data_IF_069865570360
#
_entry.id   IF_069865570360
#
_cell.length_a   1.000
_cell.length_b   1.000
_cell.length_c   1.000
_cell.angle_alpha   90.00
_cell.angle_beta   90.00
_cell.angle_gamma   90.00
#
_symmetry.space_group_name_H-M   'P 1'
#
loop_
_entity.id
_entity.type
_entity.pdbx_description
1 polymer ?
#
# COMPACT_ATOMS: atom_id res chain seq x y z
N UNK A 1 -1.09 -6.14 8.34
CA UNK A 1 -0.77 -4.90 6.93
C UNK A 1 -1.28 -5.49 5.85
N UNK A 2 -0.55 -6.11 5.41
CA UNK A 2 -1.20 -6.76 3.84
C UNK A 2 -2.52 -7.40 3.65
N UNK A 3 -2.94 -8.39 4.88
CA UNK A 3 -4.20 -8.46 4.49
C UNK A 3 -4.94 -7.76 4.65
N UNK A 4 -4.92 -6.38 5.39
CA UNK A 4 -5.78 -4.69 5.47
C UNK A 4 -5.75 -4.45 3.84
N UNK A 5 -4.86 -4.89 3.34
CA UNK A 5 -4.66 -3.77 2.17
C UNK A 5 -5.73 -5.00 0.71
N UNK A 6 -5.59 -6.22 1.21
CA UNK A 6 -6.19 -7.09 0.62
C UNK A 6 -7.35 -7.16 0.33
N UNK A 7 -8.03 -6.48 1.83
CA UNK A 7 -9.49 -6.79 2.59
C UNK A 7 -10.04 -5.47 1.44
N UNK A 8 -9.31 -4.45 1.27
CA UNK A 8 -9.41 -3.12 0.91
C UNK A 8 -9.22 -2.86 -0.53
N UNK A 9 -8.35 -3.66 -1.35
CA UNK A 9 -8.49 -4.01 -2.22
C UNK A 9 -10.05 -4.53 -3.38
N UNK A 10 -10.29 -5.60 -1.96
CA UNK A 10 -11.31 -5.98 -2.41
C UNK A 10 -12.87 -5.23 -2.97
N UNK A 11 -13.15 -4.20 -1.66
CA UNK A 11 -13.90 -3.04 -1.64
C UNK A 11 -13.84 -2.17 -2.81
N UNK A 12 -12.49 -2.02 -3.89
CA UNK A 12 -12.72 -1.36 -4.65
C UNK A 12 -13.22 -1.59 -6.07
N UNK A 13 -13.51 -0.74 -6.59
CA UNK A 13 -13.85 -1.57 -8.42
C UNK A 13 -12.51 -0.77 -9.00
N UNK A 14 -11.64 -2.05 -9.15
CA UNK A 14 -10.56 -2.14 -9.97
C UNK A 14 -10.52 -1.67 -11.56
N UNK A 15 -11.72 -1.15 -12.46
CA UNK A 15 -11.89 -1.06 -13.35
C UNK A 15 -12.42 0.35 -13.61
N UNK A 16 -12.79 0.78 -12.52
CA UNK A 16 -13.12 2.27 -12.63
C UNK A 16 -12.03 3.31 -11.51
N UNK A 17 -11.04 2.35 -11.04
CA UNK A 17 -9.68 3.20 -10.36
C UNK A 17 -8.58 2.30 -10.44
N UNK A 18 -7.53 3.21 -11.13
CA UNK A 18 -5.75 2.55 -10.77
C UNK A 18 -5.41 2.85 -10.20
N UNK A 19 -5.51 1.78 -9.43
CA UNK A 19 -4.26 1.85 -8.27
C UNK A 19 -3.02 1.18 -8.42
N UNK A 20 -2.24 1.89 -7.66
CA UNK A 20 -0.25 1.26 -8.05
C UNK A 20 -0.21 0.40 -6.41
N UNK A 21 0.06 -0.57 -6.32
CA UNK A 21 0.91 -0.38 -4.86
C UNK A 21 2.27 -0.57 -4.71
N UNK A 22 2.42 0.00 -3.67
CA UNK A 22 4.10 0.34 -3.23
C UNK A 22 4.39 -0.17 -1.85
N UNK A 23 4.94 -1.35 -1.92
CA UNK A 23 5.78 -1.57 -0.93
C UNK A 23 6.95 -0.70 -0.07
N UNK A 24 7.46 -0.78 1.47
CA UNK A 24 8.45 0.01 1.70
C UNK A 24 9.26 -1.22 1.76
N UNK A 25 9.13 -2.05 2.30
CA UNK A 25 10.30 -2.95 2.46
C UNK A 25 9.84 -4.80 1.76
N UNK A 26 11.13 -5.15 1.38
CA UNK A 26 11.05 -6.18 0.15
C UNK A 26 12.40 -6.90 1.26
N UNK A 27 12.05 -8.40 1.45
CA UNK A 27 13.36 -9.29 2.34
C UNK A 27 13.83 -9.76 0.89
N UNK A 28 15.40 -9.45 1.12
CA UNK A 28 16.61 -9.52 0.02
C UNK A 28 16.68 -10.59 -0.07
N UNK A 29 17.00 -11.12 1.25
CA UNK A 29 17.46 -12.91 1.27
C UNK A 29 16.59 -13.68 0.73
N UNK A 30 14.81 -13.41 0.68
CA UNK A 30 14.33 -14.30 -0.02
C UNK A 30 14.13 -13.92 -1.75
N UNK A 31 14.89 -12.53 -1.79
CA UNK A 31 14.46 -11.91 -3.29
C UNK A 31 13.58 -12.18 -3.85
N UNK A 32 13.20 -12.57 -5.39
CA UNK A 32 12.11 -12.43 -6.14
C UNK A 32 10.76 -13.07 -5.42
N UNK A 33 11.22 -14.35 -4.61
CA UNK A 33 10.13 -15.76 -3.95
C UNK A 33 9.16 -14.39 -3.10
N UNK A 34 9.74 -13.28 -2.13
CA UNK A 34 8.97 -12.81 -1.59
C UNK A 34 8.03 -11.75 -2.63
N UNK A 35 8.45 -10.97 -3.36
CA UNK A 35 7.75 -10.36 -4.12
C UNK A 35 6.75 -11.25 -4.71
N UNK A 36 7.40 -12.13 -5.36
CA UNK A 36 6.11 -13.09 -6.15
C UNK A 36 4.65 -13.52 -5.34
N UNK A 37 5.41 -14.43 -4.18
CA UNK A 37 4.29 -14.01 -3.32
C UNK A 37 3.14 -13.35 -3.09
N UNK A 38 3.66 -11.66 -2.67
CA UNK A 38 2.99 -10.60 -2.23
C UNK A 38 2.35 -10.04 -3.24
N UNK A 39 2.79 -10.27 -4.58
CA UNK A 39 2.27 -9.75 -6.07
C UNK A 39 0.96 -10.72 -5.91
N UNK A 40 0.93 -12.02 -5.56
CA UNK A 40 0.10 -13.25 -5.58
C UNK A 40 -0.71 -13.11 -5.13
N UNK A 41 -0.60 -12.63 -3.36
CA UNK A 41 -1.76 -12.23 -2.32
C UNK A 41 -2.77 -11.19 -2.87
N UNK A 42 -2.13 -9.87 -3.72
CA UNK A 42 -3.08 -9.00 -3.79
C UNK A 42 -3.58 -9.13 -4.90
N UNK A 43 -3.04 -9.56 -5.58
CA UNK A 43 -3.56 -10.07 -7.27
C UNK A 43 -3.30 -8.46 -7.98
N UNK A 44 -2.08 -8.42 -8.11
CA UNK A 44 -1.93 -6.77 -8.76
C UNK A 44 -0.35 -6.97 -8.14
N UNK A 45 0.46 -6.11 -9.75
CA UNK A 45 2.29 -6.34 -9.10
C UNK A 45 2.52 -4.99 -8.12
N UNK A 46 3.77 -5.31 -7.44
CA UNK A 46 4.07 -4.65 -6.27
C UNK A 46 5.06 -4.03 -6.72
N UNK A 47 5.46 -2.50 -6.10
CA UNK A 47 6.46 -1.58 -6.76
C UNK A 47 7.39 -1.52 -5.15
N UNK A 48 8.64 -0.96 -5.12
CA UNK A 48 9.30 -0.68 -3.89
C UNK A 48 8.97 1.05 -4.16
N UNK A 49 8.92 1.43 -3.09
CA UNK A 49 8.92 2.96 -2.28
C UNK A 49 10.12 3.75 -2.71
N UNK A 50 10.60 4.19 -3.73
CA UNK A 50 12.04 5.16 -3.71
C UNK A 50 11.96 6.49 -3.12
N UNK A 51 13.05 6.75 -2.60
CA UNK A 51 13.17 7.99 -1.21
C UNK A 51 13.01 9.27 -2.42
N UNK A 52 12.90 9.37 -3.79
CA UNK A 52 12.02 10.44 -4.13
C UNK A 52 10.54 10.27 -3.86
N UNK A 53 9.87 9.55 -4.19
CA UNK A 53 8.68 9.26 -3.99
C UNK A 53 8.26 9.45 -2.49
N UNK A 54 8.50 8.74 -1.43
CA UNK A 54 8.75 9.52 -0.30
C UNK A 54 8.67 10.92 0.08
N UNK A 55 9.65 11.37 -0.25
CA UNK A 55 9.67 13.35 -0.08
C UNK A 55 8.79 13.73 -0.80
N UNK A 56 8.45 13.38 -2.17
CA UNK A 56 7.62 14.25 -3.14
C UNK A 56 6.24 14.19 -2.18
N UNK A 57 5.69 12.86 -1.26
CA UNK A 57 4.32 13.16 -0.59
C UNK A 57 4.54 13.33 0.60
N UNK A 58 5.69 13.43 1.56
CA UNK A 58 6.45 13.63 2.53
C UNK A 58 5.75 13.08 3.43
N UNK A 59 5.73 11.15 3.34
CA UNK A 59 5.14 10.14 3.93
C UNK A 59 5.97 10.23 4.91
N UNK A 60 5.16 9.92 6.12
CA UNK A 60 5.91 9.74 7.52
C UNK A 60 5.03 8.45 8.28
N UNK A 61 4.30 7.87 7.58
CA UNK A 61 3.59 6.49 8.25
C UNK A 61 3.42 5.49 7.46
N UNK A 62 3.22 4.43 7.59
CA UNK A 62 2.87 3.14 6.83
C UNK A 62 2.01 2.17 7.17
N UNK A 63 0.97 1.78 6.51
CA UNK A 63 0.97 2.21 5.51
C UNK A 63 -0.02 3.60 5.19
N UNK A 64 -0.02 4.16 3.83
CA UNK A 64 -0.52 5.64 3.81
C UNK A 64 -1.52 4.97 2.18
N UNK A 65 -2.03 5.80 2.36
CA UNK A 65 -3.15 6.10 0.87
C UNK A 65 -3.05 7.57 0.25
N UNK A 66 -2.53 7.48 -0.74
CA UNK A 66 -2.30 8.58 -2.01
C UNK A 66 -3.28 8.40 -2.41
N UNK A 67 -3.95 9.74 -2.84
CA UNK A 67 -5.12 10.07 -4.63
C UNK A 67 -5.10 11.31 -4.86
N UNK A 68 -5.24 11.73 -5.83
CA UNK A 68 -5.87 12.91 -6.67
C UNK A 68 -7.07 13.50 -6.13
N UNK A 69 -7.47 14.90 -5.82
CA UNK A 69 -8.60 15.25 -5.53
C UNK A 69 -8.67 16.45 -6.35
N UNK A 70 -8.68 16.82 -7.47
CA UNK A 70 -8.86 17.91 -8.45
C UNK A 70 -7.28 17.98 -8.75
N UNK A 71 -6.54 19.63 -8.38
CA UNK A 71 -5.30 19.91 -8.32
C UNK A 71 -4.33 19.38 -7.04
N UNK A 72 -4.90 18.93 -5.88
CA UNK A 72 -4.32 18.23 -5.02
C UNK A 72 -4.32 16.96 -4.76
N UNK A 73 -3.08 16.33 -3.96
CA UNK A 73 -3.29 15.52 -3.25
C UNK A 73 -3.89 15.29 -1.86
N UNK A 74 -4.40 14.34 -1.50
CA UNK A 74 -4.95 13.74 -0.41
C UNK A 74 -4.09 12.54 -0.15
N UNK A 75 -3.67 12.75 1.28
CA UNK A 75 -2.77 11.42 2.09
C UNK A 75 -3.65 11.20 3.12
N UNK A 76 -3.70 9.86 3.06
CA UNK A 76 -4.14 9.63 4.41
C UNK A 76 -3.10 8.44 4.54
N UNK A 77 -2.82 8.37 6.13
CA UNK A 77 -1.57 7.68 6.72
C UNK A 77 -2.16 7.06 8.40
N UNK A 78 -2.14 6.00 7.83
CA UNK A 78 -3.04 4.85 9.04
C UNK A 78 -1.88 4.10 10.18
N UNK A 79 -1.83 4.67 11.26
CA UNK A 79 -0.43 4.61 12.29
C UNK A 79 -1.17 2.57 12.87
N UNK A 80 -0.09 2.28 12.77
CA UNK A 80 0.08 0.23 12.81
C UNK A 80 -0.73 0.07 13.73
N UNK A 81 -0.85 1.42 15.50
CA UNK A 81 -2.28 1.43 16.29
C UNK A 81 -3.91 0.39 15.71
N UNK A 82 -3.98 1.41 14.66
CA UNK A 82 -5.11 1.19 14.07
C UNK A 82 -5.73 0.34 13.30
N UNK A 83 -4.46 -0.14 12.90
CA UNK A 83 -4.92 -1.42 12.16
C UNK A 83 -5.23 -2.96 13.12
N UNK A 84 -4.45 -2.50 14.10
CA UNK A 84 -5.10 -3.75 15.18
C UNK A 84 -6.28 -3.85 15.57
N UNK A 85 -6.84 -2.39 15.96
CA UNK A 85 -8.40 -1.99 16.40
C UNK A 85 -9.50 -3.00 15.45
N UNK A 86 -8.78 -2.74 14.45
CA UNK A 86 -10.04 -3.14 13.28
C UNK A 86 -10.22 -4.96 13.30
N UNK A 87 -9.00 -5.32 13.57
CA UNK A 87 -9.19 -7.10 14.00
C UNK A 87 -9.82 -7.19 15.38
N UNK A 88 -10.19 -6.27 16.04
CA UNK A 88 -10.88 -6.43 17.20
C UNK A 88 -11.87 -6.42 17.56
N UNK A 89 -13.13 -5.91 16.39
CA UNK A 89 -14.27 -5.67 16.36
C UNK A 89 -15.22 -5.95 16.27
#
# INVERSE_FOLDING_TARGET
EVDAVAHWLETQDRTLRRITLITTQLDRAQGWNRLNALEKTLDSPVYLLNASLKQRFDLQVTPSFVQAKGLAFEIEEIPAKELVHEKAQ
#
